data_IF_809258773629
#
_entry.id   IF_809258773629
#
_cell.length_a   1.000
_cell.length_b   1.000
_cell.length_c   1.000
_cell.angle_alpha   90.00
_cell.angle_beta   90.00
_cell.angle_gamma   90.00
#
_symmetry.space_group_name_H-M   'P 1'
#
loop_
_entity.id
_entity.type
_entity.pdbx_description
1 polymer ?
#
# COMPACT_ATOMS: atom_id res chain seq x y z
N UNK A 1 0.31 -3.69 1.85
CA UNK A 1 -0.90 -3.51 1.22
C UNK A 1 -1.45 -1.77 1.53
N UNK A 2 -1.88 -1.25 0.09
CA UNK A 2 -1.94 -0.05 0.19
C UNK A 2 -3.53 -0.15 0.43
N UNK A 3 -4.44 0.46 1.13
CA UNK A 3 -5.62 0.72 2.12
C UNK A 3 -5.60 1.94 1.58
N UNK A 4 -5.41 3.57 1.79
CA UNK A 4 -5.93 4.68 1.24
C UNK A 4 -6.92 4.68 0.39
N UNK A 5 -8.04 5.15 0.87
CA UNK A 5 -9.41 5.20 -0.34
C UNK A 5 -9.38 6.98 -0.57
N UNK A 6 -9.65 6.46 -2.32
CA UNK A 6 -9.63 7.52 -2.72
C UNK A 6 -11.25 8.49 -2.57
N UNK A 7 -11.32 9.75 -2.10
CA UNK A 7 -12.46 9.81 -1.57
C UNK A 7 -13.44 10.88 -3.11
N UNK A 8 -12.80 10.38 -4.14
CA UNK A 8 -13.11 10.00 -5.72
C UNK A 8 -14.65 9.43 -5.41
N UNK A 9 -16.08 10.20 -6.25
CA UNK A 9 -17.59 9.52 -6.09
C UNK A 9 -18.04 8.73 -4.93
N UNK A 10 -17.47 9.72 -3.40
CA UNK A 10 -18.42 9.27 -2.42
C UNK A 10 -17.25 8.28 -2.02
N UNK A 11 -16.29 8.01 -2.30
CA UNK A 11 -15.45 6.75 -1.61
C UNK A 11 -15.66 5.39 -2.58
N UNK A 12 -16.38 5.75 -3.39
CA UNK A 12 -17.22 4.13 -4.03
C UNK A 12 -15.79 2.87 -4.23
N UNK A 13 -14.76 3.41 -4.65
CA UNK A 13 -13.66 2.98 -5.56
C UNK A 13 -12.74 2.18 -4.56
N UNK A 14 -12.89 2.77 -3.17
CA UNK A 14 -11.70 2.44 -2.31
C UNK A 14 -10.22 2.57 -2.83
N UNK A 15 -9.85 1.47 -2.44
CA UNK A 15 -8.03 1.69 -2.79
C UNK A 15 -7.89 0.37 -3.83
N UNK A 16 -8.23 1.05 -5.16
CA UNK A 16 -9.16 0.58 -6.87
C UNK A 16 -7.02 0.05 -7.00
N UNK A 17 -7.02 -0.90 -8.28
CA UNK A 17 -5.76 -1.27 -8.98
C UNK A 17 -4.98 -0.04 -9.84
N UNK A 18 -3.82 0.09 -8.72
CA UNK A 18 -2.56 1.50 -9.93
C UNK A 18 -2.65 2.34 -8.58
N UNK A 19 -3.70 2.80 -8.09
CA UNK A 19 -3.98 3.69 -7.25
C UNK A 19 -2.84 4.50 -6.63
N UNK A 20 -1.98 3.50 -5.90
CA UNK A 20 -0.80 3.74 -5.25
C UNK A 20 0.62 4.36 -5.70
N UNK A 21 0.18 3.87 -7.21
CA UNK A 21 1.65 4.82 -8.38
C UNK A 21 1.96 6.28 -8.04
N UNK A 22 0.57 6.78 -7.96
CA UNK A 22 0.81 8.31 -7.62
C UNK A 22 1.44 8.62 -6.65
N UNK A 23 1.45 7.94 -5.49
CA UNK A 23 2.20 8.04 -4.01
C UNK A 23 3.12 7.73 -4.30
N UNK A 24 3.64 6.52 -4.85
CA UNK A 24 5.32 6.65 -4.41
C UNK A 24 5.62 7.15 -5.84
N UNK A 25 5.42 8.32 -6.78
CA UNK A 25 6.64 8.59 -7.72
C UNK A 25 5.83 10.13 -7.09
N UNK A 26 5.23 10.35 -6.12
CA UNK A 26 5.14 12.24 -5.85
C UNK A 26 4.04 13.07 -6.92
N UNK A 27 3.11 11.81 -7.84
CA UNK A 27 2.55 12.57 -9.04
C UNK A 27 1.30 12.80 -8.54
N UNK A 28 1.02 14.15 -8.32
CA UNK A 28 -0.20 14.86 -7.72
C UNK A 28 -0.93 15.66 -8.76
N UNK A 29 -1.96 15.52 -8.78
CA UNK A 29 -2.72 16.76 -9.95
C UNK A 29 -3.49 17.83 -8.94
N UNK A 30 -4.15 19.00 -9.55
CA UNK A 30 -4.56 20.19 -8.75
C UNK A 30 -6.37 19.81 -8.36
N UNK A 31 -6.94 19.07 -8.95
CA UNK A 31 -7.91 18.12 -9.18
C UNK A 31 -7.99 16.85 -9.39
N UNK A 32 -8.86 16.01 -8.72
CA UNK A 32 -8.99 14.40 -9.41
C UNK A 32 -9.32 14.37 -10.61
N UNK A 33 -8.27 14.00 -11.37
CA UNK A 33 -8.52 13.50 -12.96
C UNK A 33 -8.97 11.77 -12.85
N UNK A 34 -10.21 11.55 -13.25
CA UNK A 34 -10.93 10.29 -13.12
C UNK A 34 -10.82 9.56 -11.37
N UNK A 35 -9.87 8.81 -11.30
CA UNK A 35 -9.75 8.23 -9.71
C UNK A 35 -8.57 8.54 -9.26
N UNK A 36 -7.83 9.36 -10.20
CA UNK A 36 -6.20 9.63 -9.16
C UNK A 36 -6.11 10.92 -8.51
N UNK A 37 -5.64 10.58 -7.29
CA UNK A 37 -5.79 11.64 -6.35
C UNK A 37 -4.79 12.98 -6.49
N UNK A 38 -6.35 13.33 -6.29
CA UNK A 38 -5.55 15.29 -6.20
C UNK A 38 -4.62 15.49 -4.85
N UNK A 39 -3.87 17.03 -5.10
CA UNK A 39 -3.04 17.21 -4.13
C UNK A 39 -3.51 17.47 -2.90
N UNK A 40 -3.10 17.21 -2.02
CA UNK A 40 -3.67 17.66 -0.51
C UNK A 40 -2.37 17.25 0.26
N UNK A 41 -2.47 17.85 1.62
CA UNK A 41 -1.69 17.95 2.64
C UNK A 41 -1.38 16.68 3.22
N UNK A 42 -2.75 15.47 3.43
CA UNK A 42 -2.72 14.41 3.72
C UNK A 42 -1.99 13.20 2.64
N UNK A 43 -2.25 13.26 1.11
CA UNK A 43 -1.75 12.61 0.35
C UNK A 43 -0.19 13.13 -0.06
N UNK A 44 0.29 14.51 -0.03
CA UNK A 44 1.59 14.70 0.03
C UNK A 44 2.23 14.16 1.26
N UNK A 45 2.15 13.78 2.28
CA UNK A 45 2.29 13.38 3.59
C UNK A 45 2.36 12.12 3.52
N UNK A 46 1.75 11.31 2.94
CA UNK A 46 1.86 9.81 2.65
C UNK A 46 2.45 9.66 1.85
N UNK A 47 2.28 9.81 0.62
CA UNK A 47 3.86 10.25 -0.76
C UNK A 47 5.13 10.42 -0.54
N UNK A 48 5.17 11.15 0.62
CA UNK A 48 6.79 11.48 0.77
C UNK A 48 7.57 10.43 1.84
N UNK A 49 6.44 9.84 2.66
CA UNK A 49 7.00 8.30 3.38
C UNK A 49 7.13 7.14 2.37
N UNK A 50 5.97 6.26 1.63
CA UNK A 50 6.12 6.24 0.53
C UNK A 50 7.38 6.31 0.03
N UNK A 51 7.82 7.63 -0.54
CA UNK A 51 8.74 7.63 -1.50
C UNK A 51 9.61 7.37 -0.91
N UNK A 52 10.38 8.05 0.44
CA UNK A 52 11.03 7.62 0.81
C UNK A 52 11.69 5.59 1.38
N UNK A 53 10.25 5.09 1.64
CA UNK A 53 10.90 3.65 2.08
C UNK A 53 11.35 3.14 0.77
N UNK A 54 10.48 3.41 -0.85
CA UNK A 54 11.07 3.03 -2.19
C UNK A 54 12.44 3.51 -2.15
N UNK A 55 12.70 4.82 -2.32
CA UNK A 55 14.34 5.36 -2.48
C UNK A 55 15.28 4.39 -1.27
N UNK A 56 15.04 3.75 -0.41
CA UNK A 56 15.67 3.30 0.97
C UNK A 56 15.96 2.19 0.47
N UNK A 57 14.94 0.95 -0.27
CA UNK A 57 14.69 -0.02 -1.27
C UNK A 57 15.39 -0.13 -2.19
N UNK A 58 15.50 0.94 -2.92
CA UNK A 58 16.46 0.67 -4.25
C UNK A 58 17.66 1.33 -3.90
N UNK A 59 18.17 1.98 -3.17
CA UNK A 59 19.27 2.16 -2.57
C UNK A 59 20.06 1.29 -1.80
N UNK A 60 19.44 0.24 -0.88
CA UNK A 60 20.42 -0.95 -0.11
C UNK A 60 19.61 -2.24 0.08
N UNK A 61 18.76 -2.20 -0.81
CA UNK A 61 17.36 -3.08 -0.49
C UNK A 61 16.43 -3.73 0.88
N UNK A 62 16.54 -2.50 1.62
CA UNK A 62 16.05 -2.57 2.81
C UNK A 62 15.22 -1.33 3.22
N UNK A 63 13.74 -1.41 2.65
CA UNK A 63 12.87 -0.31 3.06
C UNK A 63 12.89 -0.27 4.35
N UNK A 64 13.68 0.55 4.82
CA UNK A 64 14.07 1.40 6.11
C UNK A 64 14.47 2.43 6.16
N UNK A 65 14.12 3.39 6.38
CA UNK A 65 14.90 5.10 6.54
C UNK A 65 14.94 5.59 7.96
N UNK A 66 15.49 6.89 7.72
CA UNK A 66 15.96 7.12 9.44
C UNK A 66 14.16 7.60 10.21
N UNK A 67 14.17 7.48 11.32
CA UNK A 67 12.74 7.81 11.66
C UNK A 67 11.51 6.81 11.38
N UNK A 68 11.44 6.07 10.35
CA UNK A 68 10.78 5.03 10.08
C UNK A 68 9.98 4.24 10.97
N UNK A 69 8.85 3.57 10.30
CA UNK A 69 8.18 2.17 11.09
C UNK A 69 9.10 1.48 10.75
N UNK A 70 9.79 0.55 11.23
CA UNK A 70 11.09 -0.60 10.30
C UNK A 70 9.75 -1.89 9.86
N UNK A 71 9.75 -1.71 8.56
CA UNK A 71 9.19 -2.66 8.06
C UNK A 71 10.32 -3.99 7.88
N UNK A 72 9.94 -5.10 8.63
CA UNK A 72 10.11 -6.52 8.48
C UNK A 72 10.63 -7.03 7.42
N UNK A 73 11.36 -7.77 7.03
CA UNK A 73 11.64 -8.65 6.06
C UNK A 73 9.57 -10.16 5.75
N UNK A 74 9.60 -10.06 4.44
CA UNK A 74 8.30 -10.84 4.81
C UNK A 74 8.39 -12.80 4.80
N UNK A 75 7.79 -13.09 6.38
CA UNK A 75 8.00 -14.19 6.17
C UNK A 75 6.30 -15.31 6.07
N UNK A 76 6.59 -16.41 5.82
CA UNK A 76 5.06 -17.18 5.71
C UNK A 76 4.75 -18.06 7.64
N UNK A 77 5.32 -17.39 8.21
CA UNK A 77 5.26 -17.90 9.67
C UNK A 77 3.58 -16.73 9.84
N UNK A 78 4.22 -15.12 9.98
CA UNK A 78 3.83 -14.08 10.32
C UNK A 78 2.72 -13.10 9.74
N UNK A 79 3.70 -13.33 8.38
CA UNK A 79 2.82 -12.35 7.00
C UNK A 79 3.15 -10.87 7.38
N UNK A 80 3.73 -10.45 8.36
CA UNK A 80 3.91 -8.79 8.61
C UNK A 80 4.02 -8.59 7.23
N UNK A 81 2.94 -7.40 7.35
CA UNK A 81 2.45 -6.31 6.38
C UNK A 81 2.25 -5.20 6.63
N UNK A 82 3.19 -4.38 5.77
CA UNK A 82 2.91 -3.13 5.60
C UNK A 82 1.67 -2.68 5.04
N UNK A 83 1.07 -1.74 6.11
CA UNK A 83 -0.22 -1.15 5.40
C UNK A 83 -0.30 0.24 5.47
N UNK A 84 -0.28 0.81 4.10
CA UNK A 84 -0.11 2.27 3.35
C UNK A 84 -1.39 2.99 3.45
N UNK A 85 -2.30 3.82 4.29
CA UNK A 85 -2.99 4.17 4.91
C UNK A 85 -2.94 5.53 5.20
N UNK A 86 -3.89 6.37 5.53
CA UNK A 86 -3.34 7.52 6.30
C UNK A 86 -3.12 7.28 7.74
N UNK A 87 -2.75 6.35 8.02
CA UNK A 87 -1.82 5.87 9.11
C UNK A 87 -1.54 4.38 8.90
N UNK A 88 0.06 4.61 8.89
CA UNK A 88 1.11 3.45 8.29
C UNK A 88 0.97 2.76 9.49
N UNK A 89 1.12 1.35 9.39
CA UNK A 89 1.26 0.92 10.17
C UNK A 89 1.56 -0.92 9.96
N UNK A 90 2.50 -1.99 10.73
CA UNK A 90 2.15 -3.20 10.47
C UNK A 90 1.49 -3.87 10.79
N UNK A 91 0.59 -4.89 10.10
CA UNK A 91 -0.39 -6.09 10.43
C UNK A 91 -0.10 -7.45 10.66
N UNK A 92 0.26 -8.69 11.44
CA UNK A 92 0.14 -9.84 10.94
C UNK A 92 -1.02 -10.48 10.09
N UNK A 93 -0.75 -11.11 9.31
CA UNK A 93 -1.45 -11.87 8.14
C UNK A 93 -3.47 -10.98 7.85
N UNK A 94 -2.87 -9.85 7.86
CA UNK A 94 -4.10 -9.03 7.20
C UNK A 94 -5.54 -9.74 6.65
N UNK A 95 -4.81 -10.24 5.65
CA UNK A 95 -6.27 -10.92 4.90
C UNK A 95 -6.11 -12.64 5.17
N UNK A 96 -5.90 -13.37 6.54
CA UNK A 96 -5.72 -14.79 7.00
C UNK A 96 -6.97 -15.60 6.76
N UNK A 97 -8.09 -14.46 6.61
CA UNK A 97 -9.42 -15.80 6.18
C UNK A 97 -9.32 -15.67 5.10
N UNK A 98 -9.15 -14.69 3.79
CA UNK A 98 -9.10 -14.55 2.81
C UNK A 98 -8.64 -15.79 1.79
N UNK A 99 -7.34 -15.25 2.31
CA UNK A 99 -5.95 -15.94 1.74
C UNK A 99 -6.34 -17.25 2.24
N UNK A 100 -7.03 -18.12 3.31
CA UNK A 100 -7.19 -19.46 3.50
C UNK A 100 -8.03 -19.94 2.58
N UNK A 101 -9.21 -19.48 2.86
CA UNK A 101 -10.48 -19.82 1.44
C UNK A 101 -10.19 -19.81 0.10
N UNK A 102 -9.53 -19.04 -0.27
CA UNK A 102 -9.20 -18.69 -1.69
C UNK A 102 -7.90 -20.47 -2.28
N UNK A 103 -7.06 -20.72 -0.95
CA UNK A 103 -6.22 -21.37 -1.13
C UNK A 103 -6.98 -22.94 -1.11
N UNK A 104 -8.26 -23.36 -0.59
CA UNK A 104 -8.97 -24.12 -0.19
C UNK A 104 -9.75 -24.05 -1.12
N UNK A 105 -10.45 -23.06 -2.27
CA UNK A 105 -11.26 -23.35 -3.41
C UNK A 105 -10.19 -23.52 -4.64
N UNK A 106 -8.95 -23.30 -4.65
CA UNK A 106 -8.43 -23.83 -5.51
C UNK A 106 -8.74 -24.62 -6.59
N UNK A 107 -9.48 -24.05 -7.65
CA UNK A 107 -10.23 -24.58 -9.18
C UNK A 107 -9.12 -25.14 -9.81
N UNK A 108 -7.90 -25.14 -10.07
CA UNK A 108 -7.24 -25.29 -10.50
C UNK A 108 -6.69 -26.60 -10.75
N UNK A 109 -6.27 -27.44 -11.82
CA UNK A 109 -5.57 -28.50 -11.45
C UNK A 109 -4.33 -28.51 -11.35
N UNK A 110 -4.03 -29.53 -10.32
CA UNK A 110 -2.61 -28.68 -10.13
C UNK A 110 -2.13 -30.18 -10.76
N UNK A 111 -0.95 -29.37 -11.65
CA UNK A 111 -0.01 -30.76 -12.81
C UNK A 111 1.45 -31.02 -11.74
#
# INVERSE_FOLDING_TARGET
LFKWKTPYENGRYGAMHALEVCFVFGSFWEDYLFTFPKRTPETEALSNKMSDYWISFAKNGIPNYNNCLEWPSYNKKDRKTMIFDKKIEIREDPLNLERKMWNKINIWPQF
#
